data_IF_726722680703
#
_entry.id   IF_726722680703
#
_cell.length_a   1.000
_cell.length_b   1.000
_cell.length_c   1.000
_cell.angle_alpha   90.00
_cell.angle_beta   90.00
_cell.angle_gamma   90.00
#
_symmetry.space_group_name_H-M   'P 1'
#
loop_
_entity.id
_entity.type
_entity.pdbx_description
1 polymer ?
#
# COMPACT_ATOMS: atom_id res chain seq x y z
N UNK A 1 23.46 21.39 4.59
CA UNK A 1 22.13 20.48 4.14
C UNK A 1 21.41 21.53 5.80
N UNK A 2 20.23 22.08 4.77
CA UNK A 2 19.20 23.04 5.44
C UNK A 2 18.71 21.71 6.59
N UNK A 3 18.84 22.05 8.15
CA UNK A 3 17.94 21.30 9.14
C UNK A 3 16.69 21.74 8.57
N UNK A 4 15.74 20.60 8.33
CA UNK A 4 14.32 20.87 8.46
C UNK A 4 13.95 21.18 9.98
N UNK A 5 12.89 22.18 9.65
CA UNK A 5 12.16 22.49 11.17
C UNK A 5 11.65 21.19 11.89
N UNK A 6 11.45 20.82 12.70
CA UNK A 6 10.79 19.53 13.36
C UNK A 6 9.27 20.54 13.17
N UNK A 7 8.51 21.02 12.45
CA UNK A 7 7.51 20.78 12.28
C UNK A 7 7.35 19.97 10.97
N UNK A 8 8.16 20.62 9.85
CA UNK A 8 8.20 20.05 8.43
C UNK A 8 8.16 18.59 8.53
N UNK A 9 9.41 17.77 9.24
CA UNK A 9 9.39 16.28 10.27
C UNK A 9 7.83 15.93 10.18
N UNK A 10 7.38 16.70 11.58
CA UNK A 10 5.89 15.65 11.89
C UNK A 10 5.29 15.83 10.30
N UNK A 11 4.89 16.99 9.69
CA UNK A 11 3.98 17.05 8.79
C UNK A 11 4.03 16.11 7.46
N UNK A 12 5.53 15.76 7.40
CA UNK A 12 5.89 14.87 6.16
C UNK A 12 5.60 13.49 6.72
N UNK A 13 5.99 13.16 8.41
CA UNK A 13 5.64 11.80 8.76
C UNK A 13 4.51 11.50 8.55
N UNK A 14 3.07 12.24 8.76
CA UNK A 14 1.58 12.40 8.61
C UNK A 14 1.31 11.92 7.73
N UNK A 15 2.30 12.63 6.29
CA UNK A 15 1.92 12.70 5.06
C UNK A 15 2.26 11.24 4.34
N UNK A 16 2.99 10.23 4.97
CA UNK A 16 3.96 8.77 4.74
C UNK A 16 2.73 8.38 5.30
N UNK A 17 2.31 8.34 6.53
CA UNK A 17 1.23 7.31 7.23
C UNK A 17 0.20 7.19 6.66
N UNK A 18 -0.68 8.81 5.77
CA UNK A 18 -1.78 8.50 5.26
C UNK A 18 -1.37 8.12 4.25
N UNK A 19 -0.32 7.99 3.29
CA UNK A 19 0.05 7.56 1.96
C UNK A 19 0.20 6.35 1.97
N UNK A 20 0.87 5.86 3.11
CA UNK A 20 0.65 4.29 3.28
C UNK A 20 -0.40 3.50 3.41
N UNK A 21 -1.18 4.16 3.92
CA UNK A 21 -2.67 3.17 4.22
C UNK A 21 -3.77 3.41 3.19
N UNK A 22 -3.69 4.74 2.27
CA UNK A 22 -4.14 4.38 1.13
C UNK A 22 -3.77 3.99 0.12
N UNK A 23 -2.22 3.42 0.19
CA UNK A 23 -1.63 2.55 -1.09
C UNK A 23 -1.66 1.11 -1.07
N UNK A 24 -2.02 0.93 0.21
CA UNK A 24 -2.25 -0.42 0.78
C UNK A 24 -3.56 -1.16 0.66
N UNK A 25 -4.91 -0.26 0.68
CA UNK A 25 -5.55 -0.16 0.75
C UNK A 25 -6.75 -0.62 -0.71
N UNK A 26 -6.05 -0.94 -1.93
CA UNK A 26 -6.46 -1.38 -2.86
C UNK A 26 -5.97 -2.57 -3.18
N UNK A 27 -4.73 -3.58 -2.83
CA UNK A 27 -4.88 -4.78 -2.90
C UNK A 27 -5.36 -5.58 -2.24
N UNK A 28 -5.39 -4.85 -0.90
CA UNK A 28 -6.36 -5.11 0.51
C UNK A 28 -8.11 -5.22 0.32
N UNK A 29 -8.33 -4.48 -0.60
CA UNK A 29 -9.83 -4.09 -0.46
C UNK A 29 -10.15 -5.64 -0.59
N UNK A 30 -9.88 -6.69 -1.02
CA UNK A 30 -10.53 -8.10 -1.20
C UNK A 30 -10.99 -8.81 0.03
N UNK A 31 -10.04 -8.44 1.44
CA UNK A 31 -10.28 -8.82 2.87
C UNK A 31 -11.49 -8.17 3.57
N UNK A 32 -11.86 -6.90 2.98
CA UNK A 32 -12.72 -5.63 3.54
C UNK A 32 -14.23 -6.15 2.98
N UNK A 33 -13.90 -6.30 1.67
CA UNK A 33 -15.77 -6.54 0.35
C UNK A 33 -15.02 -7.91 0.22
N UNK A 34 -14.86 -8.84 0.80
CA UNK A 34 -14.59 -10.39 0.22
C UNK A 34 -15.95 -10.94 -0.68
N UNK A 35 -17.18 -10.91 -0.67
CA UNK A 35 -17.99 -11.23 -0.95
C UNK A 35 -18.80 -10.45 -2.43
N UNK A 36 -18.76 -9.14 -2.33
CA UNK A 36 -19.00 -8.41 -3.48
C UNK A 36 -18.05 -8.22 -4.36
N UNK A 37 -17.01 -8.11 -4.43
CA UNK A 37 -15.74 -7.98 -5.21
C UNK A 37 -15.87 -9.64 -5.38
N UNK A 38 -15.98 -10.67 -5.04
CA UNK A 38 -15.79 -11.99 -5.37
C UNK A 38 -16.92 -12.18 -6.63
N UNK A 39 -18.13 -12.06 -6.35
CA UNK A 39 -19.44 -11.56 -6.87
C UNK A 39 -18.87 -10.78 -8.64
N UNK A 40 -18.88 -9.16 -8.21
CA UNK A 40 -18.25 -8.50 -9.31
C UNK A 40 -17.29 -9.03 -10.55
N UNK A 41 -16.06 -9.82 -10.27
CA UNK A 41 -15.07 -10.71 -10.40
C UNK A 41 -15.92 -12.02 -11.21
N UNK A 42 -16.80 -12.38 -11.02
CA UNK A 42 -17.51 -13.36 -11.35
C UNK A 42 -16.50 -14.41 -11.01
N UNK A 43 -16.23 -14.84 -9.80
CA UNK A 43 -15.53 -15.45 -8.68
C UNK A 43 -16.54 -16.38 -7.91
N UNK A 44 -17.55 -16.04 -7.87
CA UNK A 44 -18.49 -16.99 -6.58
C UNK A 44 -18.18 -18.70 -7.48
N UNK A 45 -17.96 -19.08 -5.63
CA UNK A 45 -17.80 -20.54 -5.46
C UNK A 45 -16.62 -21.04 -6.17
N UNK A 46 -15.62 -20.21 -6.86
CA UNK A 46 -13.78 -20.16 -7.09
C UNK A 46 -13.25 -19.74 -6.06
N UNK A 47 -13.09 -19.58 -4.28
CA UNK A 47 -12.64 -19.12 -3.62
C UNK A 47 -10.98 -19.29 -3.89
N UNK A 48 -10.50 -20.68 -4.22
CA UNK A 48 -9.31 -20.75 -4.41
C UNK A 48 -8.78 -19.86 -5.45
N UNK A 49 -9.24 -19.62 -6.84
CA UNK A 49 -8.94 -18.65 -7.69
C UNK A 49 -9.04 -17.23 -6.93
N UNK A 50 -10.00 -16.67 -5.95
CA UNK A 50 -9.82 -15.60 -5.24
C UNK A 50 -8.93 -15.28 -4.66
N UNK A 51 -8.38 -16.38 -3.87
CA UNK A 51 -6.92 -16.83 -2.90
C UNK A 51 -5.68 -16.38 -3.75
N UNK A 52 -5.79 -16.68 -4.99
CA UNK A 52 -4.54 -17.10 -5.57
C UNK A 52 -4.31 -15.57 -6.07
N UNK A 53 -5.26 -14.53 -6.44
CA UNK A 53 -4.82 -13.12 -6.57
C UNK A 53 -4.10 -12.57 -5.15
N UNK A 54 -4.59 -12.90 -4.23
CA UNK A 54 -3.40 -12.56 -2.75
C UNK A 54 -2.15 -13.35 -2.77
N UNK A 55 -2.63 -14.20 -3.11
CA UNK A 55 -1.06 -15.79 -2.92
C UNK A 55 0.09 -14.45 -4.02
N UNK A 56 -0.65 -14.64 -5.41
CA UNK A 56 0.74 -13.90 -6.51
C UNK A 56 1.13 -12.69 -5.89
N UNK A 57 0.27 -11.90 -5.70
CA UNK A 57 0.49 -10.66 -4.98
C UNK A 57 1.79 -10.32 -3.61
N UNK A 58 1.23 -11.59 -2.77
CA UNK A 58 2.50 -11.78 -1.53
C UNK A 58 3.40 -12.50 -2.62
N UNK A 59 3.90 -13.30 -2.96
CA UNK A 59 5.30 -14.23 -3.69
C UNK A 59 5.59 -12.95 -4.45
N UNK A 60 5.10 -12.46 -5.06
CA UNK A 60 5.36 -10.96 -5.86
C UNK A 60 6.09 -10.21 -4.60
N UNK A 61 5.69 -9.92 -3.51
CA UNK A 61 6.40 -9.33 -2.77
C UNK A 61 7.04 -9.19 -1.92
N UNK A 62 7.40 -10.80 -1.71
CA UNK A 62 9.27 -11.45 -1.62
C UNK A 62 10.14 -11.27 -2.39
N UNK A 63 9.68 -11.42 -3.48
CA UNK A 63 10.88 -11.38 -4.95
C UNK A 63 10.88 -9.81 -4.92
N UNK A 64 10.35 -8.56 -5.15
CA UNK A 64 10.42 -7.55 -4.88
C UNK A 64 11.18 -6.66 -3.90
N UNK A 65 10.83 -7.40 -2.64
CA UNK A 65 11.35 -6.61 -1.63
C UNK A 65 13.24 -6.48 -1.55
N UNK A 66 13.69 -7.70 -2.30
CA UNK A 66 15.58 -7.52 -2.58
C UNK A 66 15.68 -6.16 -3.57
N UNK A 67 15.50 -6.30 -4.79
CA UNK A 67 15.38 -5.35 -5.59
C UNK A 67 15.01 -3.77 -5.55
N UNK A 68 13.91 -3.36 -4.38
CA UNK A 68 13.43 -2.29 -4.21
C UNK A 68 14.56 -1.26 -3.23
N UNK A 69 15.24 -2.17 -2.56
CA UNK A 69 16.61 -1.35 -2.04
C UNK A 69 16.79 -0.33 -3.31
N UNK A 70 17.77 -1.54 -4.05
CA UNK A 70 18.46 -1.16 -4.95
C UNK A 70 18.07 0.24 -5.80
N UNK A 71 16.26 -0.13 -6.20
CA UNK A 71 15.91 0.94 -7.17
C UNK A 71 15.44 2.03 -6.45
N UNK A 72 15.26 2.01 -4.47
CA UNK A 72 15.43 3.48 -3.87
C UNK A 72 16.81 4.31 -4.02
N UNK A 73 17.32 3.35 -4.06
CA UNK A 73 19.10 4.14 -3.77
C UNK A 73 19.39 4.76 -4.90
N UNK A 74 18.45 4.41 -6.06
CA UNK A 74 19.14 4.89 -7.93
C UNK A 74 18.51 6.47 -7.95
N UNK A 75 16.79 6.46 -7.75
CA UNK A 75 16.05 7.25 -7.61
C UNK A 75 15.98 8.20 -6.84
N UNK A 76 15.27 9.26 -6.77
CA UNK A 76 14.82 10.26 -6.13
C UNK A 76 13.92 9.79 -5.47
N UNK A 77 13.81 10.08 -3.69
CA UNK A 77 12.35 9.32 -3.03
C UNK A 77 11.26 9.98 -3.26
N UNK A 78 11.08 11.48 -3.68
CA UNK A 78 9.83 11.81 -3.55
C UNK A 78 9.11 11.25 -5.19
N UNK A 79 9.91 11.01 -6.13
CA UNK A 79 9.37 10.53 -7.57
C UNK A 79 8.96 9.45 -7.52
N UNK A 80 9.30 8.36 -6.89
CA UNK A 80 9.39 7.35 -6.80
C UNK A 80 8.07 7.28 -5.63
N UNK A 81 7.59 7.63 -5.10
CA UNK A 81 6.75 7.86 -4.31
C UNK A 81 5.12 8.63 -4.85
N UNK A 82 5.69 9.41 -5.62
CA UNK A 82 4.47 9.97 -6.34
C UNK A 82 4.05 8.96 -7.50
N UNK A 83 5.05 8.68 -8.47
CA UNK A 83 5.05 7.72 -9.15
C UNK A 83 4.21 6.28 -8.84
N UNK A 84 4.73 5.99 -7.42
CA UNK A 84 4.14 4.99 -7.11
C UNK A 84 2.65 4.92 -6.88
N UNK A 85 2.24 5.97 -6.12
CA UNK A 85 0.79 6.45 -5.65
C UNK A 85 -0.06 6.54 -6.98
N UNK A 86 0.31 7.52 -8.19
CA UNK A 86 -0.55 7.24 -9.26
C UNK A 86 -0.32 5.95 -9.98
N UNK A 87 0.53 5.84 -10.26
CA UNK A 87 0.39 3.86 -10.60
C UNK A 87 -0.52 2.84 -9.82
N UNK A 88 -0.46 3.12 -8.64
CA UNK A 88 -1.35 2.42 -8.03
C UNK A 88 -3.15 2.71 -8.16
N UNK A 89 -3.14 3.73 -8.35
CA UNK A 89 -4.17 4.41 -9.00
C UNK A 89 -5.09 3.79 -10.01
N UNK A 90 -4.04 3.89 -10.50
CA UNK A 90 -4.15 3.69 -12.30
C UNK A 90 -4.32 2.22 -12.52
N UNK A 91 -4.11 1.26 -11.65
CA UNK A 91 -4.13 0.05 -11.78
C UNK A 91 -5.51 -0.06 -10.35
N UNK A 92 -5.74 0.19 -9.35
CA UNK A 92 -7.15 0.43 -9.55
C UNK A 92 -8.18 0.36 -9.94
N UNK A 93 -8.28 1.64 -11.10
CA UNK A 93 -9.41 1.98 -11.63
C UNK A 93 -9.18 0.71 -13.14
N UNK A 94 -8.15 0.71 -13.33
CA UNK A 94 -8.19 -0.46 -14.17
C UNK A 94 -8.96 -2.39 -13.65
N UNK A 95 -8.53 -2.75 -12.53
CA UNK A 95 -9.03 -3.49 -11.56
C UNK A 95 -10.38 -3.47 -11.71
N UNK A 96 -10.89 -1.80 -11.33
CA UNK A 96 -12.63 -2.15 -11.08
C UNK A 96 -13.37 -2.02 -12.34
N UNK A 97 -12.61 -2.00 -13.52
CA UNK A 97 -13.20 -2.54 -14.53
C UNK A 97 -13.81 -4.12 -14.83
N UNK A 98 -13.25 -4.81 -13.52
CA UNK A 98 -13.28 -6.23 -13.55
C UNK A 98 -13.08 -7.21 -14.78
N UNK A 99 -11.89 -6.95 -15.60
CA UNK A 99 -11.12 -7.86 -16.20
C UNK A 99 -11.03 -9.06 -15.60
N UNK A 100 -10.63 -9.71 -17.13
CA UNK A 100 -10.48 -11.13 -17.00
C UNK A 100 -9.51 -11.65 -16.29
N UNK A 101 -9.70 -12.95 -15.75
CA UNK A 101 -8.89 -13.55 -14.15
C UNK A 101 -7.42 -13.43 -14.64
N UNK A 102 -6.60 -13.88 -16.23
CA UNK A 102 -5.65 -13.64 -15.92
C UNK A 102 -5.30 -12.20 -16.08
N UNK A 103 -5.95 -11.28 -16.67
CA UNK A 103 -5.92 -9.69 -16.19
C UNK A 103 -5.67 -9.15 -14.44
N UNK A 104 -6.52 -9.83 -13.62
CA UNK A 104 -6.54 -9.84 -12.85
C UNK A 104 -5.25 -10.27 -11.83
N UNK A 105 -4.48 -11.26 -12.59
CA UNK A 105 -3.38 -11.93 -11.80
C UNK A 105 -2.13 -10.73 -12.07
N UNK A 106 -2.32 -10.30 -13.49
CA UNK A 106 -1.07 -9.64 -13.41
C UNK A 106 -1.44 -8.51 -13.01
N UNK A 107 -2.77 -7.39 -12.88
CA UNK A 107 -2.78 -6.01 -11.93
C UNK A 107 -2.37 -6.65 -10.55
N UNK A 108 -2.62 -8.06 -9.75
CA UNK A 108 -1.80 -8.13 -8.25
C UNK A 108 -0.15 -8.21 -8.34
N UNK A 109 -0.04 -8.73 -9.80
CA UNK A 109 1.80 -8.48 -10.08
C UNK A 109 1.82 -6.99 -9.88
N UNK A 110 1.68 -6.81 -10.48
CA UNK A 110 1.73 -5.26 -10.77
C UNK A 110 1.66 -3.92 -9.40
N UNK A 111 0.44 -4.24 -8.73
CA UNK A 111 0.46 -3.84 -7.60
C UNK A 111 1.81 -4.22 -6.76
N UNK A 112 2.56 -4.96 -6.39
CA UNK A 112 3.65 -5.43 -5.86
C UNK A 112 4.50 -4.56 -6.22
N UNK A 113 4.85 -4.04 -7.71
CA UNK A 113 5.76 -3.34 -7.91
C UNK A 113 5.63 -2.19 -7.69
N UNK A 114 3.94 -1.59 -7.67
CA UNK A 114 3.91 -0.14 -7.42
C UNK A 114 4.67 -0.08 -5.96
N UNK A 115 3.62 -0.43 -5.15
CA UNK A 115 3.72 -1.04 -3.24
C UNK A 115 5.00 -1.31 -2.66
N UNK A 116 5.51 -2.35 -2.75
CA UNK A 116 6.48 -2.75 -2.43
C UNK A 116 7.87 -2.39 -3.19
N UNK A 117 7.93 -2.72 -4.51
CA UNK A 117 9.10 -2.40 -5.06
C UNK A 117 9.35 -0.71 -4.70
N UNK A 118 8.77 -0.41 -5.44
CA UNK A 118 8.67 1.24 -5.57
C UNK A 118 8.70 2.27 -4.14
N UNK A 119 6.93 1.63 -3.21
CA UNK A 119 6.53 2.67 -2.35
C UNK A 119 7.32 2.24 -1.09
N UNK A 120 7.22 0.90 -1.08
CA UNK A 120 7.86 0.40 0.40
C UNK A 120 9.05 0.85 0.39
N UNK A 121 9.85 0.62 0.02
CA UNK A 121 11.80 1.28 -0.46
C UNK A 121 11.95 2.67 -0.35
N UNK A 122 10.96 3.33 -0.83
CA UNK A 122 11.08 4.24 -1.31
C UNK A 122 11.01 5.29 0.36
N UNK A 123 9.83 4.86 1.06
CA UNK A 123 9.19 5.38 2.19
C UNK A 123 10.00 5.00 3.10
N UNK A 124 11.13 3.76 2.74
CA UNK A 124 12.27 3.53 4.37
C UNK A 124 13.09 4.27 4.18
N UNK A 125 13.76 5.03 2.54
CA UNK A 125 14.68 5.71 2.48
C UNK A 125 14.51 7.05 3.09
N UNK A 126 13.00 7.68 2.75
CA UNK A 126 12.78 8.95 2.98
C UNK A 126 12.82 9.10 4.39
N UNK A 127 12.00 8.20 5.48
CA UNK A 127 12.53 7.96 6.83
C UNK A 127 13.33 7.82 7.32
N UNK A 128 14.44 7.60 6.47
CA UNK A 128 15.97 7.58 6.70
C UNK A 128 16.55 9.15 6.83
N UNK A 129 16.27 9.31 5.48
CA UNK A 129 16.70 11.23 5.25
C UNK A 129 15.96 11.96 6.76
N UNK A 130 14.94 11.83 6.80
CA UNK A 130 13.91 12.66 8.25
C UNK A 130 14.84 12.72 9.32
N UNK A 131 14.79 11.60 9.54
CA UNK A 131 15.93 11.26 10.93
C UNK A 131 17.25 12.06 11.05
N UNK A 132 17.56 12.52 12.31
CA UNK A 132 18.83 13.13 12.77
C UNK A 132 19.18 11.74 12.99
N UNK A 133 20.77 11.86 13.30
CA UNK A 133 21.65 10.53 13.99
C UNK A 133 21.34 10.18 15.08
N UNK A 134 20.74 8.91 15.21
CA UNK A 134 20.12 8.19 16.38
C UNK A 134 18.95 8.18 16.47
N UNK A 135 18.14 8.54 15.85
CA UNK A 135 16.27 9.14 16.20
C UNK A 135 15.64 8.21 15.12
N UNK A 136 16.44 7.25 14.34
CA UNK A 136 15.62 6.37 12.87
C UNK A 136 15.15 5.48 13.47
N UNK A 137 15.70 4.93 14.88
CA UNK A 137 14.37 3.85 15.18
C UNK A 137 13.25 4.72 15.98
N UNK A 138 13.21 5.56 16.20
CA UNK A 138 12.06 6.45 16.94
C UNK A 138 10.91 6.72 15.71
N UNK A 139 11.67 7.18 14.57
CA UNK A 139 11.00 7.83 13.28
C UNK A 139 9.97 6.45 12.91
N UNK A 140 10.92 5.39 12.57
CA UNK A 140 10.37 4.14 12.31
C UNK A 140 9.03 3.91 13.25
N UNK A 141 9.08 3.77 14.44
CA UNK A 141 8.71 3.32 15.29
C UNK A 141 7.42 4.35 15.60
N UNK A 142 7.23 5.66 15.26
CA UNK A 142 6.49 6.51 14.99
C UNK A 142 5.13 6.12 13.85
N UNK A 143 6.44 6.15 12.15
CA UNK A 143 5.65 5.37 11.39
C UNK A 143 4.41 4.44 11.27
N UNK A 144 5.26 3.29 11.53
CA UNK A 144 4.62 1.65 12.13
C UNK A 144 3.37 2.29 13.29
N UNK A 145 3.45 2.92 14.15
CA UNK A 145 2.24 3.43 14.91
C UNK A 145 1.32 3.97 14.68
N UNK A 146 1.85 4.77 13.51
CA UNK A 146 0.97 6.09 13.11
C UNK A 146 -0.07 4.90 11.78
N UNK A 147 0.76 4.27 11.16
CA UNK A 147 -0.14 3.42 10.42
C UNK A 147 -0.91 2.36 11.19
N UNK A 148 -0.95 1.70 11.95
CA UNK A 148 -1.31 1.00 13.00
C UNK A 148 -2.78 1.63 13.04
N UNK A 149 -2.56 2.76 14.19
CA UNK A 149 -3.51 3.47 14.71
C UNK A 149 -4.61 3.80 13.28
N UNK A 150 -4.17 4.13 11.99
CA UNK A 150 -4.85 4.86 11.39
C UNK A 150 -5.63 3.62 10.64
N UNK A 151 -4.56 2.24 10.36
CA UNK A 151 -5.23 0.71 9.64
C UNK A 151 -7.23 0.47 10.50
N UNK A 152 -6.92 0.57 11.93
CA UNK A 152 -7.77 0.23 12.90
C UNK A 152 -8.77 1.28 13.09
N UNK A 153 -8.73 2.35 12.39
CA UNK A 153 -9.92 3.54 12.46
C UNK A 153 -10.54 3.52 11.61
N UNK A 154 -9.49 3.36 10.09
CA UNK A 154 -10.40 2.86 8.54
C UNK A 154 -11.11 1.10 8.96
N UNK A 155 -10.80 0.25 9.43
CA UNK A 155 -11.25 -1.04 9.65
C UNK A 155 -12.42 -0.92 10.47
N UNK A 156 -12.81 0.21 11.45
CA UNK A 156 -13.55 -0.05 12.16
C UNK A 156 -15.08 0.98 11.48
N UNK A 157 -14.61 2.02 10.67
CA UNK A 157 -15.63 2.37 9.92
C UNK A 157 -15.94 1.68 9.02
N UNK A 158 -15.10 1.13 8.44
CA UNK A 158 -15.56 -0.07 7.57
C UNK A 158 -16.48 -1.11 7.86
N UNK A 159 -16.10 -1.54 8.65
CA UNK A 159 -17.25 -2.85 9.80
C UNK A 159 -18.56 -1.64 10.04
N UNK A 160 -18.18 -1.06 10.77
CA UNK A 160 -19.91 0.37 10.93
C UNK A 160 -20.73 0.42 9.74
N UNK A 161 -19.57 0.56 8.32
CA UNK A 161 -20.85 0.93 7.41
C UNK A 161 -21.26 -0.48 6.55
N UNK A 162 -20.71 -1.33 7.14
CA UNK A 162 -21.42 -2.66 6.66
C UNK A 162 -22.44 -3.22 7.44
N UNK A 163 -22.63 -2.85 8.86
CA UNK A 163 -23.43 -2.98 9.67
C UNK A 163 -24.50 -2.20 9.06
N UNK A 164 -24.57 -1.06 8.87
CA UNK A 164 -25.62 -0.02 8.76
C UNK A 164 -26.19 -0.84 7.27
N UNK A 165 -25.34 -0.78 6.65
CA UNK A 165 -25.98 -1.80 4.89
C UNK A 165 -27.11 -2.46 4.93
N UNK A 166 -26.59 -3.67 6.40
CA UNK A 166 -27.59 -4.81 6.30
C UNK A 166 -28.89 -4.60 7.53
N UNK A 167 -28.79 -2.93 7.85
CA UNK A 167 -30.00 -2.93 8.79
C UNK A 167 -30.94 -2.47 7.92
#
# INVERSE_FOLDING_TARGET
MTQKSKSSKVVTLILMILAMNTIYMLPYLMYTYYTPLQEAMGLIGRDADYGRLLNVYGIANVILYLPGGWVADKFDCKKLLIFSMVSTGVLGIWEATFPSYTILLLIHVLFAVTTVLTFWSSSVKCVNMLADDGEQGGMFGSLEAGRGVSGLVLTVMQQTQQIAQKL
#
